data_IF_197982977784
#
_entry.id   IF_197982977784
#
_cell.length_a   1.000
_cell.length_b   1.000
_cell.length_c   1.000
_cell.angle_alpha   90.00
_cell.angle_beta   90.00
_cell.angle_gamma   90.00
#
_symmetry.space_group_name_H-M   'P 1'
#
loop_
_entity.id
_entity.type
_entity.pdbx_description
1 polymer ?
#
# COMPACT_ATOMS: atom_id res chain seq x y z
N UNK A 1 10.33 32.98 17.68
CA UNK A 1 9.59 31.16 17.90
C UNK A 1 7.93 31.75 17.77
N UNK A 2 7.68 31.33 16.77
CA UNK A 2 6.11 31.78 15.99
C UNK A 2 5.77 30.45 15.05
N UNK A 3 5.23 29.91 16.40
CA UNK A 3 4.13 28.44 16.00
C UNK A 3 3.17 28.88 14.70
N UNK A 4 3.59 27.96 13.74
CA UNK A 4 3.05 28.14 12.54
C UNK A 4 1.82 26.88 13.24
N UNK A 5 0.58 27.73 12.95
CA UNK A 5 -1.14 26.87 13.09
C UNK A 5 -1.37 26.34 12.22
N UNK A 6 -0.59 24.84 11.94
CA UNK A 6 -1.30 23.99 10.64
C UNK A 6 -3.01 23.89 11.05
N UNK A 7 -3.23 25.21 10.55
CA UNK A 7 -4.78 25.46 9.42
C UNK A 7 -4.87 24.10 8.68
N UNK A 8 -5.31 23.07 9.18
CA UNK A 8 -5.61 21.55 8.26
C UNK A 8 -7.31 22.54 7.15
N UNK A 9 -6.23 22.94 6.21
CA UNK A 9 -6.96 23.27 5.01
C UNK A 9 -8.61 22.42 4.16
N UNK A 10 -9.39 22.83 4.29
CA UNK A 10 -10.48 21.83 3.88
C UNK A 10 -10.11 21.68 2.51
N UNK A 11 -9.88 20.54 1.60
CA UNK A 11 -9.27 20.29 0.08
C UNK A 11 -9.95 20.39 -0.52
N UNK A 12 -11.18 20.78 -0.11
CA UNK A 12 -12.48 20.98 -1.05
C UNK A 12 -12.22 22.34 -1.29
N UNK A 13 -11.82 23.20 -0.71
CA UNK A 13 -12.00 25.16 -0.44
C UNK A 13 -10.59 25.41 -1.38
N UNK A 14 -9.48 24.43 -1.32
CA UNK A 14 -8.55 24.53 -2.47
C UNK A 14 -8.29 24.12 -3.81
N UNK A 15 -9.47 23.17 -3.56
CA UNK A 15 -9.37 22.88 -5.35
C UNK A 15 -10.78 24.17 -6.10
N UNK A 16 -11.66 24.70 -5.31
CA UNK A 16 -12.47 25.03 -5.92
C UNK A 16 -11.70 27.12 -6.11
N UNK A 17 -10.44 27.46 -5.10
CA UNK A 17 -9.78 28.61 -5.53
C UNK A 17 -8.93 27.76 -6.64
N UNK A 18 -8.41 26.67 -6.68
CA UNK A 18 -7.22 26.53 -8.19
C UNK A 18 -8.15 26.88 -9.54
N UNK A 19 -9.47 26.06 -9.18
CA UNK A 19 -10.46 26.12 -9.92
C UNK A 19 -10.42 27.68 -10.31
N UNK A 20 -10.70 28.60 -9.81
CA UNK A 20 -10.81 30.02 -9.97
C UNK A 20 -9.62 30.53 -10.62
N UNK A 21 -8.94 30.60 -10.35
CA UNK A 21 -7.66 30.75 -10.85
C UNK A 21 -7.30 30.83 -12.34
N UNK A 22 -7.53 28.84 -12.15
CA UNK A 22 -7.53 29.16 -13.68
C UNK A 22 -8.29 29.07 -14.70
N UNK A 23 -9.39 29.34 -14.38
CA UNK A 23 -10.64 30.29 -14.84
C UNK A 23 -10.00 31.94 -15.02
N UNK A 24 -8.82 32.19 -15.11
CA UNK A 24 -8.20 33.83 -15.13
C UNK A 24 -8.92 34.96 -13.74
N UNK A 25 -9.20 34.25 -13.25
CA UNK A 25 -9.15 35.24 -11.71
C UNK A 25 -8.16 35.60 -11.23
N UNK A 26 -8.09 36.98 -10.83
CA UNK A 26 -6.91 37.17 -10.20
C UNK A 26 -6.23 36.43 -8.78
N UNK A 27 -5.25 36.03 -8.88
CA UNK A 27 -4.14 34.76 -7.99
C UNK A 27 -4.60 35.77 -6.67
N UNK A 28 -4.72 37.20 -6.31
CA UNK A 28 -4.04 37.82 -5.12
C UNK A 28 -5.80 38.22 -4.39
N UNK A 29 -6.61 38.22 -4.67
CA UNK A 29 -8.08 38.40 -4.89
C UNK A 29 -9.10 37.07 -4.24
N UNK A 30 -8.24 35.58 -5.54
CA UNK A 30 -8.89 34.49 -5.35
C UNK A 30 -8.22 34.56 -3.72
N UNK A 31 -6.44 34.36 -3.64
CA UNK A 31 -6.49 34.01 -1.94
C UNK A 31 -6.92 34.38 -0.81
N UNK A 32 -7.08 35.72 -0.61
CA UNK A 32 -7.98 36.54 0.37
C UNK A 32 -9.51 36.55 0.50
N UNK A 33 -10.56 36.28 -1.03
CA UNK A 33 -11.80 35.68 -0.86
C UNK A 33 -11.13 33.93 0.40
N UNK A 34 -10.63 32.68 -0.29
CA UNK A 34 -10.80 31.82 0.49
C UNK A 34 -9.87 31.80 1.20
N UNK A 35 -9.44 32.71 1.96
CA UNK A 35 -8.19 32.42 3.03
C UNK A 35 -7.31 31.88 3.07
N UNK A 36 -6.54 31.30 1.91
CA UNK A 36 -5.63 30.82 1.28
C UNK A 36 -3.99 31.32 0.89
N UNK A 37 -2.67 31.26 1.64
CA UNK A 37 -1.79 32.00 1.38
C UNK A 37 -1.54 31.80 0.09
N UNK A 38 -1.42 33.22 -0.64
CA UNK A 38 -0.92 33.40 -2.43
C UNK A 38 -0.15 32.18 -2.62
N UNK A 39 1.15 32.15 -1.91
CA UNK A 39 2.05 30.87 -2.34
C UNK A 39 1.65 29.77 -2.73
N UNK A 40 0.55 29.23 -1.75
CA UNK A 40 -0.09 27.85 -1.59
C UNK A 40 -0.37 28.32 -2.92
N UNK A 41 -1.58 28.50 -3.05
CA UNK A 41 -2.84 28.64 -4.55
C UNK A 41 -2.15 28.77 -5.50
N UNK A 42 -1.19 29.53 -5.87
CA UNK A 42 0.16 29.57 -6.69
C UNK A 42 0.78 28.28 -7.29
N UNK A 43 1.27 27.68 -6.62
CA UNK A 43 1.99 26.44 -6.11
C UNK A 43 1.47 25.15 -6.68
N UNK A 44 0.11 25.43 -6.64
CA UNK A 44 -1.05 24.61 -6.90
C UNK A 44 -1.66 24.88 -8.34
N UNK A 45 -2.11 26.09 -8.93
CA UNK A 45 -2.44 26.85 -10.09
C UNK A 45 -1.06 26.17 -10.98
N UNK A 46 -0.06 26.13 -10.28
CA UNK A 46 1.30 26.02 -11.31
C UNK A 46 1.08 24.02 -11.41
N UNK A 47 0.43 23.68 -10.75
CA UNK A 47 0.52 21.96 -10.28
C UNK A 47 1.85 21.43 -9.54
N UNK A 48 2.53 22.47 -9.13
CA UNK A 48 3.96 21.87 -8.30
C UNK A 48 3.78 20.87 -7.53
N UNK A 49 2.79 20.80 -6.79
CA UNK A 49 1.75 20.27 -5.57
C UNK A 49 0.85 18.75 -6.18
N UNK A 50 0.88 18.94 -7.56
CA UNK A 50 -0.10 18.12 -8.54
C UNK A 50 1.13 16.09 -7.74
N UNK A 51 -0.22 15.59 -7.03
CA UNK A 51 0.05 14.31 -6.49
C UNK A 51 0.80 14.35 -5.15
N UNK A 52 0.72 15.39 -4.73
CA UNK A 52 0.87 15.37 -2.96
C UNK A 52 -0.52 15.73 -2.12
N UNK A 53 -0.96 14.09 -2.13
CA UNK A 53 -2.67 14.16 -1.75
C UNK A 53 -1.79 13.89 -0.40
N UNK A 54 -1.12 13.78 0.12
CA UNK A 54 -0.25 13.86 1.72
C UNK A 54 0.23 15.24 2.07
N UNK A 55 -0.75 16.17 2.17
CA UNK A 55 0.11 17.45 3.03
C UNK A 55 1.64 18.02 2.29
N UNK A 56 1.79 19.05 2.84
CA UNK A 56 3.56 19.35 2.69
C UNK A 56 4.48 18.37 2.66
N UNK A 57 4.13 17.56 3.17
CA UNK A 57 4.56 15.96 3.08
C UNK A 57 5.66 15.33 2.02
N UNK A 58 7.00 15.08 3.24
CA UNK A 58 7.75 14.25 1.91
C UNK A 58 7.48 13.43 1.18
N UNK A 59 7.73 13.37 -0.43
CA UNK A 59 7.01 12.51 -1.34
C UNK A 59 7.05 10.77 -0.87
N UNK A 60 6.02 10.00 -1.20
CA UNK A 60 6.08 8.86 -1.13
C UNK A 60 7.02 8.07 -1.65
N UNK A 61 7.66 6.82 -0.80
CA UNK A 61 8.41 6.09 -1.74
C UNK A 61 7.98 4.84 -2.83
N UNK A 62 6.56 4.53 -2.47
CA UNK A 62 5.64 3.58 -3.31
C UNK A 62 4.37 4.88 -3.34
N UNK A 63 3.81 4.96 -4.42
CA UNK A 63 2.72 5.40 -4.90
C UNK A 63 1.40 4.74 -4.31
N UNK A 64 0.43 5.70 -4.46
CA UNK A 64 -0.92 4.57 -4.03
C UNK A 64 -1.30 3.49 -5.04
N UNK A 65 -1.01 3.50 -6.56
CA UNK A 65 -0.83 2.42 -7.05
C UNK A 65 0.05 1.31 -7.45
N UNK A 66 1.33 1.81 -6.70
CA UNK A 66 2.18 0.58 -6.77
C UNK A 66 2.17 -0.32 -5.49
N UNK A 67 1.12 0.17 -4.47
CA UNK A 67 1.01 0.00 -3.15
C UNK A 67 -0.14 -1.22 -3.45
N UNK A 68 -0.81 -1.10 -4.98
CA UNK A 68 -2.33 -2.02 -5.13
C UNK A 68 -1.89 -3.27 -5.09
N UNK A 69 -0.84 -3.93 -5.84
CA UNK A 69 -0.57 -5.20 -5.84
C UNK A 69 -0.30 -5.73 -4.74
N UNK A 70 0.68 -4.78 -4.00
CA UNK A 70 0.70 -5.44 -2.60
C UNK A 70 -0.21 -5.97 -1.71
N UNK A 71 -1.41 -4.59 -1.30
CA UNK A 71 -1.96 -4.84 -0.64
C UNK A 71 -3.57 -5.98 -1.12
N UNK A 72 -3.26 -6.46 -2.82
CA UNK A 72 -4.21 -7.44 -2.71
C UNK A 72 -3.46 -8.94 -2.50
N UNK A 73 -2.19 -8.99 -2.65
CA UNK A 73 -1.02 -10.14 -2.37
C UNK A 73 -1.29 -10.29 -0.32
N UNK A 74 -1.47 -9.42 0.06
CA UNK A 74 -1.88 -9.13 1.43
C UNK A 74 -2.93 -9.96 1.75
N UNK A 75 -3.68 -9.67 0.75
CA UNK A 75 -5.26 -9.82 1.69
C UNK A 75 -5.19 -11.74 0.80
N UNK A 76 -5.29 -11.79 -0.30
CA UNK A 76 -5.16 -13.40 -0.88
C UNK A 76 -4.11 -14.06 0.05
N UNK A 77 -3.21 -13.88 0.30
CA UNK A 77 -2.31 -14.40 1.71
C UNK A 77 -3.09 -14.89 3.01
N UNK A 78 -3.62 -13.66 2.98
CA UNK A 78 -4.79 -13.63 4.45
C UNK A 78 -5.83 -14.68 4.91
N UNK A 79 -6.58 -14.80 3.59
CA UNK A 79 -7.23 -15.45 3.21
C UNK A 79 -7.17 -17.17 2.95
N UNK A 80 -6.04 -17.42 2.75
CA UNK A 80 -4.87 -18.72 2.73
C UNK A 80 -4.55 -19.37 4.10
N UNK A 81 -5.55 -18.29 5.66
CA UNK A 81 -4.39 -18.15 6.91
C UNK A 81 -2.95 -17.99 6.73
N UNK A 82 -2.62 -17.34 5.62
CA UNK A 82 -0.87 -17.15 6.14
C UNK A 82 -0.81 -15.53 5.60
N UNK A 83 -0.89 -14.79 6.76
CA UNK A 83 -0.88 -13.36 6.83
C UNK A 83 0.89 -13.15 6.41
N UNK A 84 0.89 -12.26 5.60
CA UNK A 84 2.61 -12.00 5.42
C UNK A 84 2.73 -10.92 6.47
N UNK A 85 4.02 -11.62 6.91
CA UNK A 85 5.35 -10.88 7.69
C UNK A 85 5.70 -9.93 7.50
N UNK A 86 6.19 -8.82 8.08
CA UNK A 86 6.98 -7.39 7.57
C UNK A 86 8.14 -7.61 7.19
N UNK A 87 8.77 -9.41 7.28
CA UNK A 87 10.14 -8.87 6.67
C UNK A 87 9.29 -9.20 5.22
N UNK A 88 8.46 -10.05 4.95
CA UNK A 88 8.01 -10.75 3.76
C UNK A 88 7.71 -9.35 2.78
N UNK A 89 6.81 -8.25 3.49
CA UNK A 89 6.36 -7.22 2.59
C UNK A 89 7.67 -5.93 2.58
N UNK A 90 8.38 -6.31 3.72
CA UNK A 90 9.67 -5.57 2.81
C UNK A 90 10.58 -5.78 1.25
N UNK A 91 10.77 -7.68 1.81
CA UNK A 91 11.08 -7.62 0.59
C UNK A 91 10.50 -7.63 -0.83
N UNK A 92 8.96 -7.75 -0.48
CA UNK A 92 7.90 -6.99 -1.84
C UNK A 92 8.27 -5.75 -2.15
N UNK A 93 8.41 -4.90 -1.07
CA UNK A 93 8.14 -3.76 -0.77
C UNK A 93 9.83 -3.10 -2.07
N UNK A 94 10.83 -3.57 -1.53
CA UNK A 94 11.98 -3.65 -2.01
C UNK A 94 11.96 -4.45 -3.46
N UNK A 95 11.37 -5.41 -3.93
CA UNK A 95 11.33 -5.87 -5.12
C UNK A 95 10.55 -4.91 -6.17
N UNK A 96 9.84 -4.03 -5.68
CA UNK A 96 9.19 -3.66 -6.51
C UNK A 96 9.83 -1.70 -6.69
N UNK A 97 10.62 -1.41 -5.63
CA UNK A 97 11.42 -0.25 -5.83
C UNK A 97 12.63 -0.64 -6.84
N UNK A 98 13.11 -1.65 -6.62
CA UNK A 98 14.13 -2.20 -7.96
C UNK A 98 13.84 -1.86 -9.49
N UNK A 99 12.28 -2.56 -9.36
CA UNK A 99 12.18 -2.36 -10.83
C UNK A 99 11.93 -0.67 -11.06
N UNK A 100 12.29 0.36 -10.45
CA UNK A 100 11.78 1.61 -10.55
C UNK A 100 13.09 2.71 -11.22
N UNK A 101 13.28 2.94 -12.56
CA UNK A 101 14.41 3.60 -12.79
C UNK A 101 14.72 4.48 -12.19
N UNK A 102 13.27 5.45 -11.60
CA UNK A 102 13.36 6.62 -10.76
C UNK A 102 14.55 6.35 -9.28
N UNK A 103 14.72 7.17 -9.19
CA UNK A 103 15.23 7.57 -7.99
C UNK A 103 14.69 7.77 -6.75
N UNK A 104 14.66 6.63 -6.08
CA UNK A 104 13.58 6.12 -4.92
C UNK A 104 14.37 6.96 -3.96
N UNK A 105 13.68 7.66 -2.60
CA UNK A 105 14.16 7.59 -1.25
C UNK A 105 14.53 6.50 -0.56
N UNK A 106 14.45 5.31 -0.80
CA UNK A 106 14.86 4.05 0.22
C UNK A 106 16.14 3.62 -0.66
N UNK A 107 17.01 3.76 0.08
CA UNK A 107 17.53 2.48 -0.26
C UNK A 107 17.40 1.35 -0.35
N UNK A 108 17.94 1.03 -2.09
CA UNK A 108 17.45 -0.43 -2.88
C UNK A 108 17.98 -1.57 -1.78
N UNK A 109 19.26 -0.76 -1.74
CA UNK A 109 20.06 -2.48 -0.39
C UNK A 109 19.99 -2.34 0.40
N UNK A 110 19.33 -1.52 1.12
CA UNK A 110 18.76 -1.90 2.58
C UNK A 110 17.48 -1.80 2.90
N UNK A 111 16.42 -1.67 1.65
CA UNK A 111 14.73 -1.57 1.68
C UNK A 111 13.92 -0.62 2.43
N UNK A 112 12.95 -1.06 2.59
CA UNK A 112 11.96 -0.25 3.87
C UNK A 112 12.14 -0.68 5.03
N UNK A 113 12.21 0.86 5.90
CA UNK A 113 12.19 0.04 7.09
C UNK A 113 10.94 -0.27 7.95
N UNK A 114 11.49 -0.49 9.42
CA UNK A 114 9.89 -0.95 10.25
C UNK A 114 8.98 0.33 10.34
N UNK A 115 9.79 1.68 10.10
CA UNK A 115 8.78 2.83 10.09
C UNK A 115 7.88 3.32 8.89
N UNK A 116 8.16 2.45 7.94
CA UNK A 116 7.94 1.74 6.61
C UNK A 116 6.73 1.26 6.70
N UNK A 117 6.81 -0.08 6.98
CA UNK A 117 5.77 -1.07 7.27
C UNK A 117 4.36 -0.41 8.05
N UNK A 118 4.51 0.25 9.43
CA UNK A 118 3.91 1.33 10.14
C UNK A 118 3.23 2.34 9.49
N UNK A 119 3.88 3.16 8.51
CA UNK A 119 2.76 4.35 7.71
C UNK A 119 2.29 3.36 6.93
N UNK A 120 3.17 2.58 5.51
CA UNK A 120 1.97 1.49 4.80
C UNK A 120 0.59 1.26 5.60
N UNK A 121 0.59 0.75 6.67
CA UNK A 121 -0.31 0.10 7.52
C UNK A 121 -1.27 1.30 7.74
N UNK A 122 -0.73 2.11 7.63
CA UNK A 122 -1.39 3.79 8.56
C UNK A 122 -2.48 4.20 7.46
N UNK A 123 -1.82 4.16 6.03
CA UNK A 123 -2.32 4.40 5.03
C UNK A 123 -3.39 3.63 4.42
N UNK A 124 -3.78 1.61 4.67
CA UNK A 124 -4.05 0.92 4.26
C UNK A 124 -4.83 0.25 5.53
N UNK A 125 -5.89 1.34 6.15
CA UNK A 125 -6.51 0.24 7.65
C UNK A 125 -7.25 -0.97 6.91
N UNK A 126 -7.64 -1.23 5.95
CA UNK A 126 -8.23 -2.11 5.09
C UNK A 126 -7.31 -3.67 5.77
N UNK A 127 -6.34 -3.42 5.50
CA UNK A 127 -5.34 -4.43 6.26
C UNK A 127 -5.24 -4.74 7.70
N UNK A 128 -5.88 -5.54 7.85
CA UNK A 128 -5.59 -5.87 9.56
C UNK A 128 -4.44 -7.00 9.64
N UNK A 129 -4.28 -6.90 10.79
CA UNK A 129 -3.76 -7.73 11.08
C UNK A 129 -4.45 -8.96 11.71
N UNK A 130 -5.10 -9.91 11.56
CA UNK A 130 -5.24 -10.65 12.37
C UNK A 130 -4.66 -11.26 13.25
N UNK A 131 -3.92 -11.10 14.39
CA UNK A 131 -3.57 -12.07 15.12
C UNK A 131 -4.21 -13.73 14.33
N UNK A 132 -3.04 -14.65 14.31
CA UNK A 132 -4.02 -15.74 14.12
C UNK A 132 -4.89 -16.37 14.80
N UNK A 133 -6.17 -16.60 15.14
CA UNK A 133 -6.35 -17.43 16.35
C UNK A 133 -6.10 -18.86 15.98
N UNK A 134 -6.09 -19.71 17.35
CA UNK A 134 -5.17 -20.91 17.44
C UNK A 134 -6.78 -21.75 15.92
N UNK A 135 -7.97 -21.79 16.44
CA UNK A 135 -8.42 -22.12 16.29
C UNK A 135 -9.01 -21.23 14.48
N UNK A 136 -8.77 -20.73 14.07
CA UNK A 136 -8.17 -20.27 12.80
C UNK A 136 -7.34 -20.78 12.05
N UNK A 137 -6.46 -21.97 12.52
CA UNK A 137 -5.44 -22.00 11.25
C UNK A 137 -6.40 -23.36 10.75
N UNK A 138 -6.11 -23.34 9.44
CA UNK A 138 -7.20 -24.38 8.74
C UNK A 138 -6.26 -25.81 9.00
N UNK A 139 -5.41 -26.26 9.73
CA UNK A 139 -4.45 -27.13 9.89
C UNK A 139 -5.03 -28.16 11.41
N UNK A 140 -5.86 -27.78 11.51
CA UNK A 140 -6.85 -27.54 13.03
C UNK A 140 -8.16 -28.29 12.34
N UNK A 141 -8.47 -28.09 11.60
CA UNK A 141 -9.97 -28.59 11.06
C UNK A 141 -9.67 -30.05 9.77
N UNK A 142 -8.37 -30.62 9.68
CA UNK A 142 -8.21 -31.46 9.33
C UNK A 142 -8.86 -32.78 9.83
N UNK A 143 -9.93 -33.21 9.28
CA UNK A 143 -10.75 -34.58 9.38
C UNK A 143 -9.86 -35.97 9.08
N UNK A 144 -10.16 -36.92 9.86
CA UNK A 144 -9.40 -38.48 8.72
C UNK A 144 -9.76 -38.49 8.09
N UNK A 145 -10.80 -38.26 7.44
CA UNK A 145 -11.74 -38.15 5.87
C UNK A 145 -10.87 -37.02 5.30
N UNK A 146 -10.55 -36.14 5.43
CA UNK A 146 -9.74 -35.41 4.87
C UNK A 146 -7.69 -35.78 4.31
N UNK A 147 -8.08 -36.46 4.67
CA UNK A 147 -6.32 -37.18 5.19
C UNK A 147 -6.54 -38.66 4.13
N UNK A 148 -7.51 -39.27 4.85
CA UNK A 148 -8.06 -40.68 3.53
C UNK A 148 -8.50 -39.81 2.09
N UNK A 149 -8.87 -38.98 1.78
CA UNK A 149 -9.33 -38.21 0.95
C UNK A 149 -7.86 -38.10 -0.28
N UNK A 150 -7.14 -37.14 0.51
CA UNK A 150 -5.71 -36.88 -0.11
C UNK A 150 -4.90 -38.29 -0.37
N UNK A 151 -4.69 -39.51 0.56
CA UNK A 151 -3.85 -40.48 0.29
C UNK A 151 -4.78 -41.25 -1.27
N UNK A 152 -5.84 -41.49 -1.24
CA UNK A 152 -6.76 -41.72 -2.43
C UNK A 152 -6.22 -41.27 -3.52
N UNK A 153 -6.38 -39.68 -3.68
CA UNK A 153 -5.90 -38.91 -4.42
C UNK A 153 -4.42 -38.93 -4.73
N UNK A 154 -3.47 -38.93 -4.22
CA UNK A 154 -2.18 -39.18 -3.99
C UNK A 154 -1.53 -41.00 -5.23
N UNK A 155 -2.40 -41.64 -4.71
CA UNK A 155 -2.57 -42.97 -5.04
C UNK A 155 -2.90 -43.44 -6.41
N UNK A 156 -4.20 -42.89 -6.76
CA UNK A 156 -4.28 -42.78 -7.88
C UNK A 156 -3.93 -41.67 -8.84
N UNK A 157 -3.15 -40.49 -8.89
CA UNK A 157 -2.25 -39.55 -9.50
C UNK A 157 -0.99 -40.86 -9.66
N UNK A 158 -0.28 -41.16 -8.31
CA UNK A 158 0.66 -42.28 -8.84
C UNK A 158 0.75 -43.20 -9.52
N UNK A 159 -1.01 -44.08 -9.53
CA UNK A 159 -1.10 -44.93 -10.90
C UNK A 159 -1.12 -44.76 -12.02
N UNK A 160 -2.05 -43.78 -12.17
CA UNK A 160 -2.18 -42.72 -13.89
C UNK A 160 -0.85 -42.44 -13.97
N UNK A 161 -0.06 -41.80 -13.32
CA UNK A 161 1.37 -41.15 -14.20
C UNK A 161 2.46 -42.29 -14.06
N UNK A 162 2.03 -43.57 -13.80
CA UNK A 162 3.42 -44.80 -13.52
C UNK A 162 4.28 -44.96 -12.84
N UNK A 163 3.92 -43.64 -11.55
CA UNK A 163 5.30 -43.60 -10.83
C UNK A 163 5.46 -43.93 -9.81
N UNK A 164 4.25 -45.90 -9.37
CA UNK A 164 4.66 -45.95 -8.20
C UNK A 164 6.30 -47.28 -8.24
N UNK A 165 6.53 -47.28 -9.05
CA UNK A 165 8.34 -47.81 -8.72
C UNK A 165 9.17 -46.98 -10.08
N UNK A 166 9.11 -46.12 -9.60
CA UNK A 166 9.96 -45.08 -10.31
C UNK A 166 10.74 -44.14 -9.65
N UNK A 167 11.67 -44.59 -8.52
CA UNK A 167 12.69 -43.74 -7.77
C UNK A 167 13.48 -43.23 -8.86
N UNK A 168 13.26 -41.76 -9.03
CA UNK A 168 14.52 -40.60 -10.13
C UNK A 168 14.48 -39.82 -8.79
#
# INVERSE_FOLDING_TARGET
MSKKKDQKQDQTNLLAAVRAVNRGKNLSATARLYGIPKTTLYDHSKGRLRGCTTGPGRKLSLTMEEEQPLINYIKYMADRGRPLTNRMLKKFATAILRRKEHVTQIDKNKGPSDKWCQRFRKRHPEIKLRKPDKASNPRMEVTIEDIEEYYDLLESTIDRLGLRDKPE
#
